data_IF_306141380674
#
_entry.id   IF_306141380674
#
_cell.length_a   1.000
_cell.length_b   1.000
_cell.length_c   1.000
_cell.angle_alpha   90.00
_cell.angle_beta   90.00
_cell.angle_gamma   90.00
#
_symmetry.space_group_name_H-M   'P 1'
#
loop_
_entity.id
_entity.type
_entity.pdbx_description
1 polymer ?
#
# COMPACT_ATOMS: atom_id res chain seq x y z
N UNK A 1 -19.70 3.30 -3.87
CA UNK A 1 -18.81 1.84 -3.37
C UNK A 1 -19.04 2.89 -1.73
N UNK A 2 -18.99 2.02 -0.71
CA UNK A 2 -18.83 2.76 0.76
C UNK A 2 -17.02 2.66 0.72
N UNK A 3 -16.66 3.42 1.48
CA UNK A 3 -15.33 2.95 1.97
C UNK A 3 -15.31 1.50 2.49
N UNK A 4 -16.06 0.97 3.56
CA UNK A 4 -16.07 -0.44 4.05
C UNK A 4 -16.02 -1.39 3.00
N UNK A 5 -16.87 -0.89 2.09
CA UNK A 5 -17.31 -2.32 0.82
C UNK A 5 -15.83 -2.20 0.00
N UNK A 6 -15.05 -1.22 -0.18
CA UNK A 6 -13.97 -1.42 -0.91
C UNK A 6 -12.73 -2.09 -0.29
N UNK A 7 -12.68 -1.51 1.18
CA UNK A 7 -11.98 -2.97 1.67
C UNK A 7 -12.02 -4.06 2.09
N UNK A 8 -13.52 -4.47 2.51
CA UNK A 8 -13.82 -5.44 2.19
C UNK A 8 -13.67 -6.46 0.92
N UNK A 9 -13.62 -6.17 -0.17
CA UNK A 9 -13.42 -6.32 -1.10
C UNK A 9 -12.16 -6.47 -1.43
N UNK A 10 -10.84 -5.25 -1.36
CA UNK A 10 -9.80 -5.63 -1.31
C UNK A 10 -9.16 -6.77 -0.53
N UNK A 11 -9.07 -6.89 0.97
CA UNK A 11 -9.08 -7.79 1.33
C UNK A 11 -9.53 -9.29 1.21
N UNK A 12 -10.60 -9.64 0.43
CA UNK A 12 -11.40 -10.56 -0.27
C UNK A 12 -10.34 -11.18 -1.12
N UNK A 13 -9.53 -10.24 -2.11
CA UNK A 13 -9.02 -10.20 -3.54
C UNK A 13 -7.53 -10.82 -2.91
N UNK A 14 -7.23 -10.07 -2.15
CA UNK A 14 -5.59 -10.41 -1.26
C UNK A 14 -5.90 -11.75 -0.88
N UNK A 15 -6.70 -12.17 -0.33
CA UNK A 15 -6.75 -13.74 0.36
C UNK A 15 -7.05 -14.78 -0.99
N UNK A 16 -7.81 -14.37 -2.08
CA UNK A 16 -7.26 -14.95 -3.16
C UNK A 16 -6.23 -15.32 -3.60
N UNK A 17 -5.78 -14.14 -3.73
CA UNK A 17 -4.48 -14.19 -4.53
C UNK A 17 -3.17 -15.21 -3.47
N UNK A 18 -3.39 -14.91 -2.28
CA UNK A 18 -2.38 -15.78 -1.40
C UNK A 18 -2.88 -16.96 -0.96
N UNK A 19 -3.76 -17.82 -1.75
CA UNK A 19 -4.46 -18.79 -2.10
C UNK A 19 -3.58 -19.49 -3.42
N UNK A 20 -2.65 -18.66 -3.85
CA UNK A 20 -2.05 -19.33 -5.09
C UNK A 20 -0.95 -19.51 -4.37
N UNK A 21 0.15 -20.58 -4.63
CA UNK A 21 1.20 -20.86 -4.20
C UNK A 21 2.05 -19.41 -4.54
N UNK A 22 2.34 -19.82 -5.94
CA UNK A 22 3.66 -18.12 -6.02
C UNK A 22 3.26 -17.02 -5.73
N UNK A 23 2.32 -16.93 -4.72
CA UNK A 23 1.55 -15.42 -4.02
C UNK A 23 2.02 -15.97 -2.54
N UNK A 24 1.96 -16.53 -2.21
CA UNK A 24 2.09 -17.37 -0.52
C UNK A 24 2.39 -16.54 0.20
N UNK A 25 3.91 -16.08 0.10
CA UNK A 25 4.47 -15.38 0.77
C UNK A 25 4.22 -13.80 0.42
N UNK A 26 4.06 -13.23 2.00
CA UNK A 26 3.58 -11.89 1.84
C UNK A 26 4.64 -10.73 1.40
N UNK A 27 6.08 -10.74 1.34
CA UNK A 27 6.39 -10.03 0.50
C UNK A 27 6.79 -10.41 -0.62
N UNK A 28 6.20 -11.32 -1.12
CA UNK A 28 5.83 -10.95 -2.35
C UNK A 28 4.71 -10.88 -3.22
N UNK A 29 3.86 -10.89 -2.45
CA UNK A 29 2.37 -10.82 -3.03
C UNK A 29 2.40 -8.69 -2.82
N UNK A 30 2.84 -8.44 -1.69
CA UNK A 30 2.96 -7.33 -1.93
C UNK A 30 3.70 -6.39 -2.91
N UNK A 31 5.04 -7.36 -2.88
CA UNK A 31 5.72 -6.65 -4.24
C UNK A 31 5.34 -6.57 -5.31
N UNK A 32 4.50 -7.25 -5.87
CA UNK A 32 3.96 -7.63 -7.11
C UNK A 32 2.78 -6.85 -7.31
N UNK A 33 1.89 -6.06 -6.27
CA UNK A 33 1.19 -5.01 -6.32
C UNK A 33 1.63 -3.63 -6.14
N UNK A 34 2.60 -3.82 -5.39
CA UNK A 34 3.13 -2.39 -4.86
C UNK A 34 4.31 -1.46 -5.78
N UNK A 35 5.04 -2.94 -6.02
CA UNK A 35 6.26 -2.08 -7.25
C UNK A 35 5.39 -1.25 -8.32
N UNK A 36 4.75 -2.08 -9.13
CA UNK A 36 4.10 -1.43 -10.43
C UNK A 36 3.51 0.27 -9.95
N UNK A 37 2.90 -0.18 -8.82
CA UNK A 37 2.50 1.40 -8.26
C UNK A 37 3.09 2.44 -7.58
N UNK A 38 4.40 2.15 -7.36
CA UNK A 38 5.00 3.19 -6.56
C UNK A 38 5.28 4.59 -6.79
N UNK A 39 5.60 5.04 -8.17
CA UNK A 39 5.88 6.02 -9.00
C UNK A 39 4.19 7.05 -8.85
N UNK A 40 3.63 6.19 -9.45
CA UNK A 40 1.84 6.80 -8.92
C UNK A 40 1.58 7.06 -7.62
N UNK A 41 1.54 6.42 -6.71
CA UNK A 41 1.61 6.04 -5.02
C UNK A 41 2.25 7.61 -4.31
N UNK A 42 3.44 7.35 -5.17
CA UNK A 42 4.57 8.36 -4.04
C UNK A 42 4.19 10.17 -4.77
N UNK A 43 3.80 10.23 -6.46
CA UNK A 43 3.42 11.03 -6.18
C UNK A 43 2.34 12.05 -5.99
N UNK A 44 1.11 11.12 -5.97
CA UNK A 44 -0.41 11.44 -5.98
C UNK A 44 -0.21 11.40 -4.39
N UNK A 45 0.34 11.03 -3.35
CA UNK A 45 -0.09 10.68 -2.07
C UNK A 45 1.04 12.36 -1.38
N UNK A 46 0.16 12.84 -0.28
CA UNK A 46 0.56 14.15 0.29
C UNK A 46 1.26 13.33 1.24
N UNK A 47 1.90 13.22 1.75
CA UNK A 47 2.58 12.53 3.28
C UNK A 47 2.01 13.67 4.60
N UNK A 48 2.11 14.93 4.82
CA UNK A 48 1.32 15.62 5.41
C UNK A 48 -0.12 14.74 5.88
N UNK A 49 -1.07 14.95 4.96
CA UNK A 49 -1.99 14.34 4.91
C UNK A 49 -2.79 12.93 5.53
N UNK A 50 -1.66 12.06 5.26
CA UNK A 50 -1.50 10.40 5.64
C UNK A 50 -0.74 10.46 6.91
N UNK A 51 0.41 11.25 7.48
CA UNK A 51 0.90 11.12 8.41
C UNK A 51 0.81 10.77 9.54
N UNK A 52 -0.54 10.98 10.48
CA UNK A 52 -0.94 10.14 11.95
C UNK A 52 -1.56 8.96 11.87
N UNK A 53 -2.03 8.53 10.23
CA UNK A 53 -2.70 6.86 9.48
C UNK A 53 -1.56 6.18 9.49
N UNK A 54 -0.24 6.66 9.09
CA UNK A 54 0.77 5.61 8.94
C UNK A 54 1.61 5.44 10.57
N UNK A 55 1.46 6.14 11.20
CA UNK A 55 2.43 5.96 12.78
C UNK A 55 1.43 4.71 13.35
N UNK A 56 0.30 3.84 13.09
CA UNK A 56 0.12 2.86 13.80
C UNK A 56 0.54 1.64 12.79
N UNK A 57 1.36 1.91 11.54
CA UNK A 57 1.63 1.03 10.49
C UNK A 57 3.02 0.95 10.54
N UNK A 58 3.47 1.95 10.62
CA UNK A 58 5.27 1.65 10.55
C UNK A 58 6.07 1.99 11.82
N UNK A 59 6.71 1.34 11.92
CA UNK A 59 7.86 1.56 12.92
C UNK A 59 8.03 3.17 13.05
N UNK A 60 7.99 3.71 14.49
CA UNK A 60 8.42 5.08 14.35
C UNK A 60 9.78 5.31 13.99
N UNK A 61 10.83 4.51 13.84
CA UNK A 61 12.11 5.15 13.24
C UNK A 61 11.95 4.87 11.96
N UNK A 62 11.79 4.07 10.94
CA UNK A 62 11.33 4.35 9.24
C UNK A 62 10.57 5.39 9.31
N UNK A 63 9.46 5.74 9.41
CA UNK A 63 8.50 7.22 9.37
C UNK A 63 10.11 7.92 9.33
N UNK A 64 10.47 7.93 10.74
CA UNK A 64 11.45 9.70 11.10
C UNK A 64 13.01 9.64 9.94
N UNK A 65 12.98 8.03 9.39
CA UNK A 65 14.08 7.95 8.50
C UNK A 65 13.63 8.50 7.32
N UNK A 66 12.38 8.04 6.48
CA UNK A 66 11.59 8.71 5.60
C UNK A 66 11.37 10.08 5.46
N UNK A 67 11.47 10.84 6.61
CA UNK A 67 11.42 12.24 6.82
C UNK A 67 12.81 13.16 6.84
N UNK A 68 13.41 12.27 7.35
CA UNK A 68 15.23 13.03 7.36
C UNK A 68 15.61 12.35 6.22
N UNK A 69 15.24 11.45 4.91
CA UNK A 69 16.23 11.34 4.01
C UNK A 69 15.46 12.26 2.43
N UNK A 70 14.19 11.99 2.53
CA UNK A 70 13.37 12.57 1.91
C UNK A 70 13.56 14.64 1.72
N UNK A 71 13.49 15.23 0.44
CA UNK A 71 13.42 16.53 0.38
C UNK A 71 12.26 17.31 0.39
N UNK A 72 11.12 16.60 0.02
CA UNK A 72 9.81 16.77 -0.12
C UNK A 72 8.81 15.71 -0.32
N UNK A 73 7.27 15.94 -0.05
CA UNK A 73 6.37 14.50 0.17
C UNK A 73 7.24 13.59 -0.73
N UNK A 74 7.05 13.53 -2.06
CA UNK A 74 7.61 12.54 -3.08
C UNK A 74 8.31 11.51 -2.42
N UNK A 75 9.62 12.21 -2.13
CA UNK A 75 10.77 11.46 -1.65
C UNK A 75 10.48 10.94 -0.55
N UNK A 76 9.66 11.39 0.88
CA UNK A 76 9.19 10.64 1.75
C UNK A 76 8.61 10.05 1.13
N UNK A 77 7.65 10.00 0.70
CA UNK A 77 6.79 8.57 0.39
C UNK A 77 7.24 7.88 -0.53
N UNK A 78 8.49 7.89 -1.68
CA UNK A 78 9.21 6.71 -1.94
C UNK A 78 9.43 5.97 -0.89
N UNK A 79 10.12 6.56 -0.31
CA UNK A 79 10.87 5.75 1.15
C UNK A 79 10.07 4.89 2.17
N UNK A 80 9.03 5.76 2.21
CA UNK A 80 7.63 4.80 2.99
C UNK A 80 7.49 3.30 1.83
N UNK A 81 6.77 4.17 0.65
CA UNK A 81 6.65 2.49 -0.31
C UNK A 81 7.80 1.55 -0.17
N UNK A 82 8.84 1.83 -0.05
CA UNK A 82 10.19 0.92 -0.15
C UNK A 82 10.09 -0.13 1.59
N UNK A 83 9.83 1.06 2.40
CA UNK A 83 9.32 0.05 3.59
C UNK A 83 7.85 -1.03 3.87
N UNK A 84 7.07 -0.38 2.81
CA UNK A 84 5.68 -1.27 3.02
C UNK A 84 6.04 -2.47 1.91
N UNK A 85 6.65 -2.46 1.35
CA UNK A 85 7.33 -3.81 0.55
C UNK A 85 7.65 -4.77 1.42
N UNK A 86 7.90 -4.44 3.17
CA UNK A 86 8.54 -5.44 3.87
C UNK A 86 7.25 -5.39 5.00
N UNK A 87 6.31 -4.90 5.23
CA UNK A 87 5.63 -5.34 5.43
C UNK A 87 4.58 -6.87 5.80
N UNK A 88 3.59 -6.91 6.81
CA UNK A 88 2.91 -8.21 6.72
C UNK A 88 1.98 -7.90 6.28
N UNK A 89 1.36 -9.01 5.77
CA UNK A 89 -0.37 -8.13 5.17
C UNK A 89 -1.29 -7.55 6.34
N UNK A 90 -1.85 -7.85 6.87
CA UNK A 90 -2.45 -7.15 8.00
C UNK A 90 -2.51 -5.63 7.97
N UNK A 91 -0.84 -5.34 7.34
CA UNK A 91 -0.15 -3.77 7.58
C UNK A 91 -0.03 -2.92 6.91
N UNK A 92 0.08 -4.10 5.52
CA UNK A 92 -0.36 -3.88 4.36
C UNK A 92 -2.09 -3.57 4.12
N UNK A 93 -2.77 -3.83 4.70
CA UNK A 93 -4.30 -4.04 4.34
C UNK A 93 -4.83 -2.39 5.04
N UNK A 94 -4.04 -2.31 6.79
CA UNK A 94 -4.09 -0.85 7.05
C UNK A 94 -3.49 0.25 6.54
N UNK A 95 -2.36 0.09 5.40
CA UNK A 95 -1.69 0.92 4.60
C UNK A 95 -3.10 1.45 3.53
N UNK A 96 -3.27 0.15 2.92
CA UNK A 96 -4.54 0.43 1.90
C UNK A 96 -6.07 1.48 2.61
N UNK A 97 -5.94 1.14 3.33
CA UNK A 97 -7.41 1.41 4.16
C UNK A 97 -7.07 3.29 4.34
N UNK A 98 -5.44 3.32 4.82
CA UNK A 98 -5.09 4.65 5.61
C UNK A 98 -5.23 6.04 4.26
N UNK A 99 -4.99 5.02 3.41
CA UNK A 99 -4.44 5.10 1.69
C UNK A 99 -6.07 6.17 1.44
N UNK A 100 -6.83 4.70 1.30
CA UNK A 100 -8.25 5.21 0.82
C UNK A 100 -9.12 6.25 1.07
N UNK A 101 -8.72 6.57 2.78
CA UNK A 101 -9.54 7.41 3.57
C UNK A 101 -9.14 9.14 2.85
N UNK A 102 -8.14 9.26 2.09
CA UNK A 102 -7.18 10.25 2.14
C UNK A 102 -7.17 10.69 0.71
N UNK A 103 -6.76 9.41 0.01
CA UNK A 103 -6.38 9.38 -1.35
C UNK A 103 -6.90 7.92 -2.02
N UNK A 104 -7.94 8.23 -1.96
CA UNK A 104 -8.96 6.91 -2.65
C UNK A 104 -8.35 6.41 -3.95
N UNK A 105 -8.25 7.18 -5.12
CA UNK A 105 -7.71 7.07 -6.09
C UNK A 105 -6.55 6.42 -6.58
N UNK A 106 -5.66 6.27 -4.95
CA UNK A 106 -4.78 5.94 -4.99
C UNK A 106 -4.57 4.35 -4.84
N UNK A 107 -5.48 3.85 -3.51
CA UNK A 107 -6.27 2.78 -3.61
C UNK A 107 -6.93 2.08 -4.48
N UNK A 108 -7.62 2.65 -4.94
CA UNK A 108 -7.91 2.23 -6.85
C UNK A 108 -7.47 1.50 -7.36
N UNK A 109 -6.05 2.53 -7.73
CA UNK A 109 -5.29 2.07 -8.46
C UNK A 109 -4.22 0.66 -7.90
N UNK A 110 -4.05 0.08 -6.72
CA UNK A 110 -3.44 -1.07 -6.09
C UNK A 110 -4.85 -1.78 -6.38
N UNK A 111 -5.84 -1.37 -6.50
CA UNK A 111 -6.84 -2.56 -6.53
C UNK A 111 -7.06 -3.09 -7.98
N UNK A 112 -7.10 -2.06 -9.34
CA UNK A 112 -6.55 -2.39 -10.16
C UNK A 112 -5.26 -3.32 -10.59
N UNK A 113 -3.96 -3.43 -9.89
CA UNK A 113 -3.26 -4.36 -9.67
C UNK A 113 -3.44 -5.38 -9.20
N UNK A 114 -4.31 -5.82 -8.59
CA UNK A 114 -4.71 -6.78 -8.40
C UNK A 114 -5.82 -7.42 -8.94
N UNK A 115 -6.49 -6.54 -9.45
CA UNK A 115 -7.39 -7.51 -10.14
C UNK A 115 -7.26 -7.71 -11.63
N UNK A 116 -6.45 -7.32 -12.25
CA UNK A 116 -5.09 -7.35 -13.33
C UNK A 116 -4.24 -9.07 -12.53
N UNK A 117 -3.94 -9.19 -11.65
CA UNK A 117 -3.30 -10.12 -11.13
C UNK A 117 -4.12 -11.05 -11.26
N UNK A 118 -5.73 -11.19 -10.51
CA UNK A 118 -6.73 -12.30 -10.03
C UNK A 118 -7.04 -12.71 -12.32
N UNK A 119 -7.21 -11.78 -12.98
CA UNK A 119 -7.64 -12.20 -14.40
C UNK A 119 -6.46 -13.20 -14.75
N UNK A 120 -5.24 -13.20 -14.06
CA UNK A 120 -4.11 -13.83 -14.90
C UNK A 120 -3.70 -15.54 -14.17
N UNK A 121 -4.48 -15.51 -13.27
CA UNK A 121 -4.47 -17.03 -13.02
C UNK A 121 -5.73 -18.16 -13.10
#
# INVERSE_FOLDING_TARGET
>A
MSHQSFIDDFRSKLNQLKSCPALSDDYHLISEILTPCIQFTSHEIIFANIKDRLVPIFPTRNLQHAEASGKGSIDIMLNICDYALKLMLPDFLQLVEAIAEDHFHVAEKLMERVDEMLATL
#
